data_IF_221205757326
#
_entry.id   IF_221205757326
#
_cell.length_a   1.000
_cell.length_b   1.000
_cell.length_c   1.000
_cell.angle_alpha   90.00
_cell.angle_beta   90.00
_cell.angle_gamma   90.00
#
_symmetry.space_group_name_H-M   'P 1'
#
loop_
_entity.id
_entity.type
_entity.pdbx_description
1 polymer ?
#
# COMPACT_ATOMS: atom_id res chain seq x y z
N UNK A 1 19.85 -23.72 38.62
CA UNK A 1 20.55 -22.73 37.95
C UNK A 1 19.97 -22.45 36.45
N UNK A 2 20.78 -23.73 35.74
CA UNK A 2 20.45 -23.81 34.23
C UNK A 2 18.92 -24.01 33.59
N UNK A 3 18.21 -24.62 34.47
CA UNK A 3 16.71 -24.89 33.93
C UNK A 3 16.05 -23.52 33.99
N UNK A 4 16.85 -22.45 35.34
CA UNK A 4 16.28 -21.26 34.91
C UNK A 4 16.30 -20.31 34.03
N UNK A 5 17.84 -20.20 33.84
CA UNK A 5 18.24 -19.26 32.61
C UNK A 5 17.46 -19.88 31.17
N UNK A 6 17.37 -21.08 31.10
CA UNK A 6 16.78 -21.83 30.21
C UNK A 6 15.29 -21.35 29.78
N UNK A 7 14.46 -21.13 30.91
CA UNK A 7 13.34 -20.39 30.65
C UNK A 7 12.98 -18.92 30.64
N UNK A 8 14.27 -18.49 30.98
CA UNK A 8 14.06 -17.16 30.95
C UNK A 8 14.53 -16.52 29.44
N UNK A 9 15.51 -17.32 28.83
CA UNK A 9 16.17 -17.11 27.31
C UNK A 9 14.60 -17.10 26.41
N UNK A 10 13.88 -18.31 26.92
CA UNK A 10 12.89 -19.02 26.30
C UNK A 10 11.44 -18.12 25.97
N UNK A 11 11.36 -17.11 27.29
CA UNK A 11 10.65 -16.17 27.59
C UNK A 11 10.98 -14.92 26.32
N UNK A 12 12.43 -14.71 26.80
CA UNK A 12 13.19 -13.36 25.87
C UNK A 12 12.79 -13.46 24.68
N UNK A 13 13.11 -14.94 23.90
CA UNK A 13 12.71 -15.14 22.33
C UNK A 13 11.53 -15.19 22.31
N UNK A 14 10.29 -15.38 23.30
CA UNK A 14 8.76 -15.44 22.49
C UNK A 14 8.32 -13.98 22.61
N UNK A 15 8.92 -12.95 23.49
CA UNK A 15 8.62 -11.60 23.61
C UNK A 15 9.13 -11.02 22.48
N UNK A 16 10.59 -11.19 21.59
CA UNK A 16 10.89 -10.83 20.64
C UNK A 16 10.78 -11.07 19.52
N UNK A 17 9.81 -12.28 19.29
CA UNK A 17 9.31 -12.65 18.22
C UNK A 17 8.34 -12.09 18.14
N UNK A 18 7.60 -11.31 19.25
CA UNK A 18 5.93 -10.89 18.98
C UNK A 18 6.36 -9.32 19.02
N UNK A 19 6.92 -8.70 19.44
CA UNK A 19 7.94 -7.25 18.95
C UNK A 19 7.95 -7.56 17.55
N UNK A 20 8.84 -8.33 17.15
CA UNK A 20 9.19 -8.33 15.61
C UNK A 20 7.70 -8.60 14.63
N UNK A 21 6.61 -9.33 15.21
CA UNK A 21 5.39 -9.66 14.17
C UNK A 21 4.78 -8.04 14.01
N UNK A 22 4.94 -6.94 15.36
CA UNK A 22 4.68 -6.04 15.52
C UNK A 22 4.66 -4.64 14.81
N UNK A 23 6.53 -4.28 14.99
CA UNK A 23 6.94 -3.96 13.76
C UNK A 23 6.78 -3.94 12.78
N UNK A 24 6.54 -5.51 12.32
CA UNK A 24 7.13 -5.40 11.28
C UNK A 24 5.17 -5.40 10.37
N UNK A 25 3.93 -5.69 11.27
CA UNK A 25 3.09 -4.95 11.04
C UNK A 25 2.55 -4.04 10.81
N UNK A 26 3.16 -3.09 11.85
CA UNK A 26 2.72 -1.52 11.87
C UNK A 26 3.34 -0.97 10.42
N UNK A 27 5.30 -1.09 10.12
CA UNK A 27 6.05 -0.89 8.97
C UNK A 27 5.18 -1.10 8.01
N UNK A 28 4.94 -2.57 7.91
CA UNK A 28 3.52 -3.15 6.63
C UNK A 28 2.74 -1.77 6.47
N UNK A 29 1.45 -1.82 7.21
CA UNK A 29 0.45 -1.02 7.11
C UNK A 29 0.83 0.85 6.98
N UNK A 30 1.82 1.07 7.82
CA UNK A 30 2.53 2.60 7.11
C UNK A 30 2.91 2.54 5.65
N UNK A 31 3.51 1.35 5.18
CA UNK A 31 3.98 1.51 3.48
C UNK A 31 2.72 1.72 2.70
N UNK A 32 2.02 0.49 3.06
CA UNK A 32 0.47 0.61 2.27
C UNK A 32 -0.24 1.87 2.66
N UNK A 33 -0.49 1.99 3.33
CA UNK A 33 -1.22 3.37 3.29
C UNK A 33 -0.20 4.68 2.57
N UNK A 34 0.85 4.59 2.44
CA UNK A 34 1.70 5.49 2.08
C UNK A 34 1.47 4.90 0.36
N UNK A 35 1.40 4.12 0.09
CA UNK A 35 1.44 2.94 -1.35
C UNK A 35 -0.05 3.78 -1.66
N UNK A 36 -1.24 4.05 -0.98
CA UNK A 36 -2.59 3.64 -1.34
C UNK A 36 -2.59 5.28 -1.41
N UNK A 37 -2.11 6.27 -0.97
CA UNK A 37 -2.42 7.92 -0.90
C UNK A 37 -1.47 8.37 -2.34
N UNK A 38 0.02 7.96 -2.92
CA UNK A 38 0.58 7.63 -3.71
C UNK A 38 -0.44 7.83 -4.97
N UNK A 39 -1.41 6.52 -4.69
CA UNK A 39 -1.78 6.03 -6.25
C UNK A 39 -3.60 6.71 -6.09
N UNK A 40 -3.84 7.30 -5.21
CA UNK A 40 -5.31 8.21 -5.10
C UNK A 40 -4.90 9.74 -5.73
N UNK A 41 -3.56 10.10 -5.40
CA UNK A 41 -2.77 11.48 -6.16
C UNK A 41 -2.85 11.53 -7.69
N UNK A 42 -2.37 10.29 -8.12
CA UNK A 42 -2.12 9.72 -9.31
C UNK A 42 -3.41 9.61 -10.22
N UNK A 43 -4.54 9.15 -9.52
CA UNK A 43 -5.93 8.78 -10.16
C UNK A 43 -6.12 10.39 -10.28
N UNK A 44 -6.34 11.22 -8.99
CA UNK A 44 -6.56 12.58 -9.15
C UNK A 44 -6.01 13.59 -10.88
N UNK A 45 -4.71 13.54 -10.63
CA UNK A 45 -3.61 14.12 -11.19
C UNK A 45 -3.86 13.53 -12.07
N UNK A 46 -4.46 12.62 -13.14
CA UNK A 46 -4.58 12.15 -14.16
C UNK A 46 -6.49 12.35 -14.50
N UNK A 47 -6.90 12.55 -13.59
CA UNK A 47 -8.21 12.73 -13.56
C UNK A 47 -8.55 14.33 -14.17
N UNK A 48 -7.91 15.43 -13.68
CA UNK A 48 -7.83 16.58 -13.52
C UNK A 48 -7.30 16.74 -15.08
N UNK A 49 -6.13 16.20 -15.53
CA UNK A 49 -5.69 16.22 -16.82
C UNK A 49 -6.56 15.91 -17.74
N UNK A 50 -7.41 15.09 -17.68
CA UNK A 50 -8.18 14.62 -18.48
C UNK A 50 -9.36 14.89 -18.71
N UNK A 51 -9.74 16.04 -17.55
CA UNK A 51 -11.14 16.81 -17.73
C UNK A 51 -12.59 16.12 -17.10
N UNK A 52 -11.84 14.93 -16.28
CA UNK A 52 -13.28 13.89 -15.53
C UNK A 52 -14.14 15.03 -15.10
N UNK A 53 -15.09 14.72 -14.31
CA UNK A 53 -15.98 15.06 -13.19
C UNK A 53 -15.76 14.60 -12.41
N UNK A 54 -15.93 13.09 -12.44
CA UNK A 54 -16.32 12.09 -11.40
C UNK A 54 -15.11 10.86 -11.61
N UNK A 55 -14.97 10.63 -10.80
CA UNK A 55 -13.84 9.53 -10.66
C UNK A 55 -14.67 8.39 -9.31
N UNK A 56 -15.27 7.20 -9.69
CA UNK A 56 -16.01 6.06 -8.58
C UNK A 56 -14.95 4.97 -8.81
N UNK A 57 -14.53 4.91 -7.35
CA UNK A 57 -13.45 3.57 -6.98
C UNK A 57 -14.14 2.16 -6.39
N UNK A 58 -14.04 2.02 -5.23
CA UNK A 58 -14.71 1.01 -4.77
C UNK A 58 -15.97 1.04 -4.43
N UNK A 59 -16.83 -0.09 -4.21
CA UNK A 59 -18.29 -0.35 -4.87
C UNK A 59 -18.89 -0.04 -5.64
N UNK A 60 -18.44 0.11 -6.93
CA UNK A 60 -19.14 -0.49 -7.90
C UNK A 60 -19.52 -1.74 -8.36
N UNK A 61 -20.48 -2.01 -8.03
CA UNK A 61 -21.06 -3.26 -7.96
C UNK A 61 -21.36 -3.55 -9.98
N UNK A 62 -21.34 -2.83 -11.10
CA UNK A 62 -21.13 -2.72 -12.48
C UNK A 62 -20.45 -1.00 -13.21
N UNK A 63 -19.48 -1.80 -13.91
CA UNK A 63 -19.42 -0.34 -15.04
C UNK A 63 -18.72 -0.93 -16.47
N UNK A 64 -19.29 -0.18 -17.31
CA UNK A 64 -19.10 -0.99 -18.26
C UNK A 64 -17.29 -0.55 -19.13
N UNK A 65 -16.71 -1.45 -20.09
CA UNK A 65 -15.50 -0.97 -19.68
C UNK A 65 -15.22 0.29 -20.77
N UNK A 66 -15.89 0.81 -21.24
CA UNK A 66 -15.80 2.28 -21.56
C UNK A 66 -15.63 3.49 -20.70
N UNK A 67 -15.96 2.85 -19.47
CA UNK A 67 -16.09 3.95 -18.15
C UNK A 67 -15.04 3.43 -17.45
N UNK A 68 -14.22 2.54 -17.72
CA UNK A 68 -13.10 1.98 -16.45
C UNK A 68 -11.89 2.72 -17.02
N UNK A 69 -11.00 3.33 -16.05
CA UNK A 69 -9.89 4.34 -16.62
C UNK A 69 -8.82 3.62 -16.00
N UNK A 70 -8.80 2.67 -15.84
CA UNK A 70 -7.62 1.67 -14.26
C UNK A 70 -6.06 1.50 -15.48
N UNK A 71 -6.90 1.05 -16.77
CA UNK A 71 -5.46 0.93 -17.78
C UNK A 71 -5.15 1.94 -17.97
N UNK A 72 -5.86 3.30 -18.15
CA UNK A 72 -5.26 4.74 -18.56
C UNK A 72 -4.46 5.27 -17.67
N UNK A 73 -4.95 5.15 -16.52
CA UNK A 73 -4.25 5.58 -15.20
C UNK A 73 -2.28 4.76 -14.76
N UNK A 74 -2.99 3.62 -15.24
CA UNK A 74 -1.63 2.50 -15.12
C UNK A 74 -0.75 3.12 -15.66
N UNK A 75 -1.12 3.25 -16.96
CA UNK A 75 0.10 4.09 -17.80
C UNK A 75 0.30 4.88 -17.75
N UNK A 76 -0.36 6.26 -17.13
CA UNK A 76 0.54 7.20 -17.02
C UNK A 76 1.22 7.25 -15.58
N UNK A 77 0.98 6.30 -14.63
CA UNK A 77 1.51 6.20 -13.73
C UNK A 77 2.77 5.58 -14.10
N UNK A 78 3.07 4.47 -14.90
CA UNK A 78 4.35 4.20 -15.67
C UNK A 78 4.95 4.64 -16.40
N UNK A 79 4.45 5.72 -17.20
CA UNK A 79 5.25 7.08 -17.55
C UNK A 79 5.81 7.94 -16.73
N UNK A 80 5.22 8.44 -15.81
CA UNK A 80 5.95 9.51 -15.10
C UNK A 80 6.84 8.67 -13.64
N UNK A 81 7.05 7.37 -13.57
CA UNK A 81 7.57 6.65 -13.22
C UNK A 81 9.38 6.47 -13.38
N UNK A 82 8.86 6.40 -15.05
CA UNK A 82 9.76 6.12 -15.76
C UNK A 82 10.56 7.74 -16.03
N UNK A 83 9.37 8.99 -16.27
CA UNK A 83 10.52 10.01 -16.57
C UNK A 83 10.77 10.17 -15.23
N UNK A 84 10.46 9.80 -14.18
CA UNK A 84 10.98 10.43 -12.62
C UNK A 84 12.71 9.65 -12.92
N UNK A 85 12.76 8.98 -13.46
CA UNK A 85 14.46 8.13 -13.44
C UNK A 85 14.48 7.04 -12.22
N UNK A 86 13.70 6.29 -11.54
CA UNK A 86 13.88 5.44 -11.21
C UNK A 86 13.64 4.16 -11.46
#
# INVERSE_FOLDING_TARGET
>A
NAEKELRDLQREVTRLQTEFREDLNLRRNEELGILQRSLLKEVQDYAEAADYDLVVGDGVLFASPTVNITENVLRAMEANFTAAGN
#
